data_IF_656144982253
#
_entry.id   IF_656144982253
#
_cell.length_a   1.000
_cell.length_b   1.000
_cell.length_c   1.000
_cell.angle_alpha   90.00
_cell.angle_beta   90.00
_cell.angle_gamma   90.00
#
_symmetry.space_group_name_H-M   'P 1'
#
loop_
_entity.id
_entity.type
_entity.pdbx_description
1 polymer ?
#
# COMPACT_ATOMS: atom_id res chain seq x y z
N UNK A 1 -17.56 7.42 17.93
CA UNK A 1 -18.27 5.80 16.74
C UNK A 1 -16.95 5.53 15.77
N UNK A 2 -16.06 6.16 15.54
CA UNK A 2 -14.81 6.30 14.29
C UNK A 2 -13.43 4.87 15.06
N UNK A 3 -13.92 4.76 16.56
CA UNK A 3 -12.60 4.06 16.88
C UNK A 3 -13.05 2.46 16.47
N UNK A 4 -14.15 1.91 16.29
CA UNK A 4 -14.71 0.94 15.64
C UNK A 4 -14.13 0.82 14.45
N UNK A 5 -14.03 1.54 13.26
CA UNK A 5 -13.40 1.44 12.12
C UNK A 5 -11.78 1.71 12.05
N UNK A 6 -11.64 2.65 12.90
CA UNK A 6 -9.77 3.15 13.53
C UNK A 6 -9.43 2.01 13.68
N UNK A 7 -9.70 1.24 14.95
CA UNK A 7 -8.61 0.50 15.59
C UNK A 7 -9.09 -1.05 14.50
N UNK A 8 -9.64 -1.88 14.03
CA UNK A 8 -8.99 -3.03 12.95
C UNK A 8 -7.87 -2.12 11.58
N UNK A 9 -8.70 -1.27 11.00
CA UNK A 9 -7.71 -0.81 10.06
C UNK A 9 -6.07 -0.50 10.27
N UNK A 10 -6.28 -0.07 12.04
CA UNK A 10 -4.80 0.49 12.29
C UNK A 10 -3.97 -1.25 13.11
N UNK A 11 -4.51 -2.06 13.25
CA UNK A 11 -4.51 -3.44 13.38
C UNK A 11 -3.81 -3.93 11.93
N UNK A 12 -4.51 -3.56 11.12
CA UNK A 12 -3.70 -4.71 10.20
C UNK A 12 -2.65 -3.49 9.32
N UNK A 13 -2.74 -2.21 9.34
CA UNK A 13 -1.69 -1.91 8.61
C UNK A 13 -0.11 -2.19 10.17
N UNK A 14 -0.61 -1.73 11.18
CA UNK A 14 0.57 -1.95 11.82
C UNK A 14 0.88 -3.62 12.09
N UNK A 15 0.00 -5.01 11.98
CA UNK A 15 0.96 -5.33 11.77
C UNK A 15 2.07 -5.66 10.31
N UNK A 16 1.03 -5.18 9.20
CA UNK A 16 1.66 -5.47 8.13
C UNK A 16 3.19 -4.94 7.88
N UNK A 17 3.20 -3.64 8.82
CA UNK A 17 4.84 -2.86 8.86
C UNK A 17 5.24 -3.27 9.36
N UNK A 18 5.06 -4.42 10.90
CA UNK A 18 5.67 -5.15 11.50
C UNK A 18 6.45 -6.50 10.64
N UNK A 19 5.54 -6.77 9.57
CA UNK A 19 6.08 -7.91 9.26
C UNK A 19 7.27 -7.67 8.15
N UNK A 20 6.78 -6.40 7.34
CA UNK A 20 7.79 -5.67 6.72
C UNK A 20 8.97 -4.63 7.25
N UNK A 21 8.75 -4.52 8.45
CA UNK A 21 10.16 -4.52 9.45
C UNK A 21 11.06 -5.34 9.80
N UNK A 22 10.76 -6.56 10.20
CA UNK A 22 11.49 -8.11 10.34
C UNK A 22 11.60 -8.28 9.14
N UNK A 23 11.06 -8.41 8.43
CA UNK A 23 11.48 -8.54 6.81
C UNK A 23 12.95 -7.36 6.30
N UNK A 24 12.73 -6.62 6.58
CA UNK A 24 13.64 -5.94 5.84
C UNK A 24 15.19 -5.73 6.89
N UNK A 25 15.09 -6.07 8.26
CA UNK A 25 16.14 -6.30 9.06
C UNK A 25 16.77 -7.70 8.95
N UNK A 26 15.96 -8.56 8.09
CA UNK A 26 17.04 -9.76 7.08
C UNK A 26 17.44 -9.13 6.06
N UNK A 27 17.34 -7.91 5.59
CA UNK A 27 17.92 -7.91 4.14
C UNK A 27 17.10 -8.08 3.28
N UNK A 28 15.70 -8.66 3.24
CA UNK A 28 14.60 -9.10 2.28
C UNK A 28 13.57 -8.02 2.08
N UNK A 29 13.85 -6.14 1.31
CA UNK A 29 13.05 -5.26 1.40
C UNK A 29 12.09 -5.68 -0.29
N UNK A 30 11.11 -6.45 -0.12
CA UNK A 30 10.31 -7.11 -0.62
C UNK A 30 9.04 -6.60 -0.36
N UNK A 31 8.42 -5.24 -1.07
CA UNK A 31 6.87 -4.51 -1.10
C UNK A 31 5.57 -5.75 -1.17
N UNK A 32 5.95 -6.58 -1.60
CA UNK A 32 5.00 -8.47 -1.55
C UNK A 32 4.58 -8.70 0.26
N UNK A 33 5.30 -7.92 0.78
CA UNK A 33 4.78 -8.66 2.48
C UNK A 33 3.83 -8.04 2.69
N UNK A 34 3.49 -6.51 2.16
CA UNK A 34 2.33 -6.22 2.50
C UNK A 34 1.02 -7.03 2.30
N UNK A 35 1.10 -7.93 0.93
CA UNK A 35 0.13 -8.72 0.25
C UNK A 35 0.40 -10.29 0.26
N UNK A 36 1.60 -10.61 1.11
CA UNK A 36 1.89 -11.72 1.23
C UNK A 36 0.92 -12.32 2.42
N UNK A 37 0.50 -13.62 2.52
CA UNK A 37 -0.19 -14.14 3.65
C UNK A 37 0.99 -15.15 4.53
N UNK A 38 0.87 -14.95 5.56
CA UNK A 38 1.38 -15.73 6.58
C UNK A 38 2.40 -15.00 7.47
N UNK A 39 3.59 -14.91 8.19
CA UNK A 39 4.27 -14.10 8.89
C UNK A 39 3.32 -13.49 10.44
N UNK A 40 4.50 -13.61 11.63
CA UNK A 40 4.31 -12.75 12.25
C UNK A 40 4.05 -11.60 12.56
N UNK A 41 3.35 -10.30 13.18
CA UNK A 41 1.69 -11.36 13.62
C UNK A 41 0.81 -11.84 12.79
N UNK A 42 -0.34 -11.90 13.02
CA UNK A 42 -0.93 -12.11 12.12
C UNK A 42 -2.21 -11.20 12.05
N UNK A 43 -2.42 -10.56 11.02
CA UNK A 43 -2.85 -9.16 10.58
C UNK A 43 -4.35 -9.87 10.63
N UNK A 44 -4.78 -11.00 9.85
CA UNK A 44 -6.32 -11.41 10.02
C UNK A 44 -6.87 -11.26 11.53
N UNK A 45 -5.75 -12.30 12.08
CA UNK A 45 -6.37 -11.99 13.96
C UNK A 45 -5.97 -10.76 14.75
N UNK A 46 -4.92 -9.48 14.43
CA UNK A 46 -4.65 -8.64 14.93
C UNK A 46 -6.33 -7.65 14.91
N UNK A 47 -6.29 -7.67 13.44
CA UNK A 47 -7.10 -7.41 13.06
C UNK A 47 -8.57 -6.92 13.70
N UNK A 48 -9.41 -8.47 13.65
CA UNK A 48 -10.50 -8.96 14.36
C UNK A 48 -10.46 -8.59 15.99
N UNK A 49 -9.26 -8.82 16.41
CA UNK A 49 -9.18 -8.92 18.08
C UNK A 49 -9.10 -7.32 18.00
N UNK A 50 -8.45 -6.18 17.61
CA UNK A 50 -8.58 -4.53 17.47
C UNK A 50 -10.29 -4.57 17.56
N UNK A 51 -10.85 -4.94 17.07
CA UNK A 51 -12.41 -4.56 17.08
C UNK A 51 -12.88 -4.94 18.08
N UNK A 52 -13.27 -7.02 18.61
CA UNK A 52 -14.09 -6.98 19.37
C UNK A 52 -13.54 -6.71 20.80
N UNK A 53 -11.87 -5.87 21.07
CA UNK A 53 -11.60 -5.62 22.37
C UNK A 53 -11.72 -4.10 22.19
N UNK A 54 -11.76 -3.05 20.84
CA UNK A 54 -12.34 -1.69 21.16
C UNK A 54 -13.98 -2.19 21.17
N UNK A 55 -15.00 -2.81 20.75
CA UNK A 55 -16.65 -3.14 21.29
C UNK A 55 -16.30 -3.48 22.77
N UNK A 56 -15.52 -4.42 23.22
CA UNK A 56 -15.92 -4.79 24.43
C UNK A 56 -15.97 -3.88 25.57
N UNK A 57 -14.28 -3.01 25.36
CA UNK A 57 -14.14 -1.34 26.50
C UNK A 57 -15.19 -0.54 25.83
N UNK A 58 -15.64 -0.09 24.71
CA UNK A 58 -16.92 0.55 25.04
C UNK A 58 -18.05 0.56 24.81
N UNK A 59 -18.32 -0.44 24.47
CA UNK A 59 -19.80 -0.40 24.28
C UNK A 59 -20.11 -1.39 24.83
N UNK A 60 -19.15 -2.24 25.66
CA UNK A 60 -19.64 -2.92 27.28
C UNK A 60 -19.45 -4.61 26.77
N UNK A 61 -19.25 -5.21 27.45
CA UNK A 61 -19.12 -7.04 27.05
C UNK A 61 -20.66 -7.70 27.06
N UNK A 62 -21.49 -7.09 27.59
CA UNK A 62 -22.93 -7.34 27.74
C UNK A 62 -23.73 -6.89 26.15
N UNK A 63 -23.35 -6.29 26.03
CA UNK A 63 -23.70 -5.46 24.17
C UNK A 63 -24.14 -6.59 23.14
N UNK A 64 -25.08 -6.21 22.29
CA UNK A 64 -25.40 -7.25 21.51
C UNK A 64 -23.88 -6.89 20.39
N UNK A 65 -23.50 -6.03 19.92
CA UNK A 65 -22.33 -5.63 19.19
C UNK A 65 -21.83 -6.08 20.02
N UNK A 66 -20.99 -6.52 20.56
CA UNK A 66 -20.07 -7.16 21.31
C UNK A 66 -20.18 -8.98 21.06
N UNK A 67 -21.51 -9.12 21.24
CA UNK A 67 -21.70 -10.53 21.11
C UNK A 67 -21.03 -10.85 19.53
N UNK A 68 -21.71 -9.95 18.58
CA UNK A 68 -21.67 -10.33 17.03
C UNK A 68 -20.29 -9.82 16.70
N UNK A 69 -19.23 -9.34 17.31
CA UNK A 69 -17.91 -8.82 16.96
C UNK A 69 -16.96 -10.69 17.94
N UNK A 70 -17.53 -10.58 18.73
CA UNK A 70 -16.40 -11.80 19.41
C UNK A 70 -17.07 -12.90 18.36
N UNK A 71 -18.16 -13.45 18.04
CA UNK A 71 -18.48 -14.42 17.31
C UNK A 71 -18.14 -14.41 16.13
N UNK A 72 -17.51 -13.21 15.54
CA UNK A 72 -17.26 -12.82 13.94
C UNK A 72 -15.61 -13.16 14.27
N UNK A 73 -15.30 -12.81 15.33
CA UNK A 73 -13.46 -12.69 15.66
C UNK A 73 -13.14 -14.55 16.08
N UNK A 74 -14.15 -15.04 16.72
CA UNK A 74 -13.84 -16.75 16.89
C UNK A 74 -13.89 -17.35 15.19
N UNK A 75 -14.69 -17.20 14.40
CA UNK A 75 -14.95 -17.45 13.09
C UNK A 75 -13.32 -16.94 12.03
N UNK A 76 -12.99 -15.98 12.44
CA UNK A 76 -11.74 -15.59 11.47
C UNK A 76 -10.67 -16.51 11.85
N UNK A 77 -10.61 -16.28 13.42
CA UNK A 77 -9.32 -16.81 14.17
C UNK A 77 -9.14 -18.37 14.07
N UNK A 78 -10.65 -19.44 13.52
CA UNK A 78 -10.66 -20.51 13.87
C UNK A 78 -10.34 -20.35 12.19
N UNK A 79 -10.65 -20.08 11.00
CA UNK A 79 -10.33 -20.27 10.27
C UNK A 79 -8.78 -19.65 9.47
N UNK A 80 -8.50 -18.91 10.33
CA UNK A 80 -6.74 -18.61 10.04
C UNK A 80 -5.90 -19.52 10.62
N UNK A 81 -6.42 -20.77 11.66
CA UNK A 81 -5.73 -21.55 12.07
C UNK A 81 -5.83 -23.16 12.05
N UNK A 82 -6.97 -23.43 11.41
CA UNK A 82 -7.65 -24.94 10.86
C UNK A 82 -7.43 -24.80 10.12
N UNK A 83 -8.47 -24.31 9.34
CA UNK A 83 -9.09 -24.38 7.53
C UNK A 83 -7.33 -24.03 6.96
N UNK A 84 -7.10 -22.92 7.13
CA UNK A 84 -5.82 -22.70 6.26
C UNK A 84 -4.40 -23.54 6.42
N UNK A 85 -4.27 -23.76 7.83
CA UNK A 85 -3.30 -24.57 7.82
C UNK A 85 -3.66 -26.19 6.89
N UNK A 86 -4.90 -26.63 7.23
CA UNK A 86 -4.85 -27.73 6.34
C UNK A 86 -4.73 -27.92 4.66
N UNK A 87 -5.60 -26.52 4.29
CA UNK A 87 -4.90 -26.56 2.93
C UNK A 87 -3.89 -26.37 2.70
N UNK A 88 -3.07 -25.14 3.54
CA UNK A 88 -1.67 -25.48 3.39
C UNK A 88 -1.04 -26.73 3.51
N UNK A 89 -1.35 -28.20 4.24
CA UNK A 89 -0.78 -28.69 4.27
C UNK A 89 -0.95 -29.89 2.87
N UNK A 90 -2.52 -29.91 2.43
CA UNK A 90 -2.92 -30.69 1.51
C UNK A 90 -2.02 -29.86 0.32
N UNK A 91 -1.83 -28.61 0.31
CA UNK A 91 -0.97 -28.01 -1.13
C UNK A 91 0.69 -28.58 -1.09
N UNK A 92 1.00 -28.46 0.04
CA UNK A 92 2.57 -29.46 0.08
C UNK A 92 2.63 -30.79 -0.31
N UNK A 93 1.41 -31.89 0.38
CA UNK A 93 1.25 -32.91 -0.33
C UNK A 93 1.04 -32.78 -1.89
N UNK A 94 0.30 -31.92 -2.27
CA UNK A 94 -0.16 -32.51 -3.79
C UNK A 94 1.35 -31.87 -4.44
N UNK A 95 1.94 -31.02 -3.78
CA UNK A 95 3.75 -30.20 -4.73
C UNK A 95 4.55 -31.62 -4.82
N UNK A 96 4.32 -32.47 -3.95
CA UNK A 96 5.18 -33.87 -3.76
C UNK A 96 4.80 -34.63 -4.88
N UNK A 97 3.49 -34.66 -4.96
CA UNK A 97 2.52 -35.94 -5.91
C UNK A 97 3.07 -35.18 -7.14
N UNK A 98 3.10 -34.19 -7.57
CA UNK A 98 3.60 -33.05 -8.93
C UNK A 98 4.90 -33.45 -8.88
N UNK A 99 5.62 -33.20 -8.29
CA UNK A 99 7.31 -33.78 -8.46
C UNK A 99 7.63 -34.93 -9.18
N UNK A 100 7.04 -35.98 -8.14
CA UNK A 100 6.78 -37.34 -8.67
C UNK A 100 5.80 -38.12 -9.89
N UNK A 101 4.88 -36.97 -10.26
CA UNK A 101 4.20 -37.13 -11.47
C UNK A 101 4.45 -36.30 -12.58
N UNK A 102 5.82 -35.69 -12.44
CA UNK A 102 6.39 -34.60 -13.74
C UNK A 102 5.38 -33.57 -14.35
N UNK A 103 4.45 -33.36 -13.47
CA UNK A 103 3.59 -32.13 -14.09
C UNK A 103 4.23 -31.14 -13.95
N UNK A 104 4.32 -29.84 -15.02
CA UNK A 104 4.65 -28.66 -15.05
C UNK A 104 4.22 -27.70 -14.59
N UNK A 105 2.66 -28.09 -14.24
CA UNK A 105 2.35 -26.83 -13.40
C UNK A 105 2.53 -26.87 -11.82
N UNK A 106 2.94 -25.76 -11.55
CA UNK A 106 3.37 -25.42 -9.79
C UNK A 106 2.18 -25.74 -9.45
N UNK A 107 2.07 -25.77 -8.34
CA UNK A 107 1.04 -25.49 -7.38
C UNK A 107 1.11 -24.65 -6.10
N UNK A 108 0.37 -23.37 -6.40
CA UNK A 108 0.56 -22.34 -5.16
C UNK A 108 0.76 -22.24 -3.97
N UNK A 109 1.20 -22.33 -3.21
CA UNK A 109 1.53 -22.90 -1.60
C UNK A 109 0.81 -21.65 -1.08
N UNK A 110 -0.91 -22.14 -0.25
CA UNK A 110 -0.96 -21.18 0.12
C UNK A 110 -0.78 -21.61 1.78
N UNK A 111 0.38 -21.08 2.52
CA UNK A 111 0.56 -20.47 3.82
C UNK A 111 -0.52 -20.36 4.58
N UNK A 112 -1.27 -21.35 5.08
CA UNK A 112 -1.72 -20.79 6.74
C UNK A 112 -0.90 -20.36 7.80
N UNK A 113 -1.34 -19.44 8.67
CA UNK A 113 -0.94 -18.73 9.81
C UNK A 113 -0.54 -20.10 10.65
N UNK A 114 0.81 -20.10 11.51
CA UNK A 114 1.30 -20.67 12.50
C UNK A 114 0.28 -20.20 13.95
N UNK A 115 0.10 -21.12 14.73
CA UNK A 115 -0.47 -20.99 16.40
C UNK A 115 0.00 -19.87 17.13
N UNK A 116 1.57 -19.80 17.00
CA UNK A 116 2.24 -18.79 17.51
C UNK A 116 1.76 -17.20 16.49
N UNK A 117 1.91 -17.26 15.51
CA UNK A 117 1.74 -15.85 14.70
C UNK A 117 0.69 -15.29 15.07
N UNK A 118 -0.53 -16.25 14.79
CA UNK A 118 -2.24 -15.53 15.67
C UNK A 118 -1.91 -15.61 17.08
N UNK A 119 -1.67 -16.23 18.30
CA UNK A 119 -1.20 -15.25 19.47
C UNK A 119 -0.57 -14.06 19.25
N UNK A 120 0.35 -13.96 18.59
CA UNK A 120 1.23 -12.98 18.62
C UNK A 120 0.16 -11.67 17.69
N UNK A 121 -0.97 -12.37 17.03
CA UNK A 121 -1.74 -11.31 16.32
C UNK A 121 -3.00 -10.74 17.60
N UNK A 122 -3.24 -11.70 18.05
CA UNK A 122 -4.40 -11.47 19.49
C UNK A 122 -4.10 -10.60 20.40
N UNK A 123 -2.70 -10.70 20.88
CA UNK A 123 -1.82 -9.83 21.74
C UNK A 123 -1.84 -8.59 21.01
N UNK A 124 -1.08 -8.04 20.14
CA UNK A 124 -0.96 -6.81 19.15
C UNK A 124 -2.76 -6.22 19.05
N UNK A 125 -3.13 -6.97 18.60
CA UNK A 125 -4.96 -6.53 18.74
C UNK A 125 -5.62 -5.84 19.87
N UNK A 126 -5.21 -6.97 21.08
CA UNK A 126 -6.08 -6.49 22.11
C UNK A 126 -5.37 -5.32 22.59
N UNK A 127 -3.74 -4.96 22.29
CA UNK A 127 -3.24 -3.52 22.93
C UNK A 127 -4.03 -2.37 21.72
N UNK A 128 -3.76 -2.84 21.45
CA UNK A 128 -4.59 -1.44 20.16
C UNK A 128 -5.96 -1.52 20.68
N UNK A 129 -6.83 -2.33 20.73
CA UNK A 129 -8.08 -1.79 21.40
C UNK A 129 -8.24 -1.04 22.73
N UNK A 130 -7.15 -2.35 23.25
CA UNK A 130 -7.30 -1.09 24.43
C UNK A 130 -6.49 0.31 24.41
N UNK A 131 -5.69 0.12 23.81
CA UNK A 131 -5.38 1.87 23.29
C UNK A 131 -6.09 2.98 22.93
N UNK A 132 -6.98 2.17 21.98
CA UNK A 132 -7.97 3.36 21.86
C UNK A 132 -9.39 3.36 22.29
N UNK A 133 -9.75 2.64 23.25
CA UNK A 133 -10.39 2.62 24.36
C UNK A 133 -10.06 3.71 25.63
N UNK A 134 -8.72 3.32 25.60
CA UNK A 134 -8.07 4.08 26.82
C UNK A 134 -8.07 5.44 26.28
N UNK A 135 -7.53 5.94 24.87
CA UNK A 135 -7.98 7.17 24.28
C UNK A 135 -9.47 7.77 23.91
N UNK A 136 -10.06 6.79 23.82
CA UNK A 136 -11.45 7.34 23.26
C UNK A 136 -12.30 8.52 24.38
N UNK A 137 -11.48 8.98 25.52
CA UNK A 137 -11.65 9.41 26.35
C UNK A 137 -10.54 10.93 26.10
N UNK A 138 -9.59 10.94 25.34
CA UNK A 138 -8.96 11.98 25.27
C UNK A 138 -8.18 12.39 23.46
N UNK A 139 -8.66 11.73 22.75
CA UNK A 139 -8.86 11.71 21.16
C UNK A 139 -9.71 12.50 20.31
N UNK A 140 -10.26 13.72 21.07
CA UNK A 140 -11.60 14.61 20.91
C UNK A 140 -10.44 15.78 19.81
N UNK A 141 -9.15 15.94 20.29
CA UNK A 141 -8.41 16.77 18.93
C UNK A 141 -8.61 16.07 17.89
N UNK A 142 -8.09 14.78 17.49
CA UNK A 142 -7.57 14.54 16.52
C UNK A 142 -8.51 14.32 15.42
N UNK A 143 -9.71 14.07 16.27
CA UNK A 143 -11.14 13.70 15.64
C UNK A 143 -12.29 14.46 15.34
N UNK A 144 -11.59 15.67 15.72
CA UNK A 144 -12.31 17.32 15.82
C UNK A 144 -11.93 17.91 14.65
N UNK A 145 -10.14 17.68 14.81
CA UNK A 145 -9.62 18.08 13.48
C UNK A 145 -10.07 17.18 11.86
N UNK A 146 -10.10 15.90 12.46
CA UNK A 146 -10.74 15.62 11.01
C UNK A 146 -12.56 15.28 10.85
N UNK A 147 -13.00 15.93 11.80
CA UNK A 147 -14.59 16.24 11.46
C UNK A 147 -14.87 17.12 11.06
N UNK A 148 -14.49 18.58 11.75
CA UNK A 148 -15.01 20.07 11.37
C UNK A 148 -14.62 20.20 10.02
N UNK A 149 -15.51 20.97 9.57
CA UNK A 149 -15.52 21.44 8.06
C UNK A 149 -14.17 22.25 7.85
N UNK A 150 -13.25 22.43 6.82
CA UNK A 150 -12.36 23.41 6.62
C UNK A 150 -12.69 25.03 6.72
N UNK A 151 -11.75 25.60 7.74
CA UNK A 151 -11.85 26.80 7.59
C UNK A 151 -11.70 27.69 6.10
N UNK A 152 -12.33 28.92 6.22
CA UNK A 152 -12.00 29.43 4.74
C UNK A 152 -10.49 29.97 4.76
N UNK A 153 -9.71 29.86 5.58
CA UNK A 153 -8.09 29.77 5.75
C UNK A 153 -7.82 28.87 4.83
N UNK A 154 -8.03 28.14 5.20
CA UNK A 154 -7.59 26.63 5.15
C UNK A 154 -7.79 25.86 3.34
N UNK A 155 -9.05 26.50 3.14
CA UNK A 155 -9.70 26.64 2.21
C UNK A 155 -8.76 26.95 1.32
N UNK A 156 -8.33 28.54 1.45
CA UNK A 156 -7.29 29.07 0.20
C UNK A 156 -6.25 28.54 0.44
N UNK A 157 -5.66 28.10 1.37
CA UNK A 157 -4.20 27.16 1.35
C UNK A 157 -4.43 26.01 0.57
N UNK A 158 -5.07 25.26 0.48
CA UNK A 158 -5.36 23.66 -0.03
C UNK A 158 -5.70 24.57 -1.41
N UNK A 159 -6.07 25.42 -2.54
CA UNK A 159 -6.48 26.19 -3.47
C UNK A 159 -5.15 26.79 -4.40
N UNK A 160 -4.79 27.19 -3.20
CA UNK A 160 -3.30 27.44 -3.63
C UNK A 160 -1.68 26.40 -4.02
N UNK A 161 -2.08 25.13 -2.52
CA UNK A 161 -1.20 24.27 -3.29
C UNK A 161 -1.52 23.39 -4.44
N UNK A 162 -3.13 23.12 -5.10
CA UNK A 162 -3.29 22.83 -6.30
C UNK A 162 -3.02 23.63 -7.64
N UNK A 163 -3.01 24.73 -7.23
CA UNK A 163 -2.49 25.76 -8.02
C UNK A 163 -0.33 25.45 -8.61
N UNK A 164 -0.12 25.61 -7.22
CA UNK A 164 1.41 25.03 -7.28
C UNK A 164 1.53 23.55 -7.81
N UNK A 165 1.02 22.77 -7.79
CA UNK A 165 0.51 21.17 -8.43
C UNK A 165 0.15 21.77 -10.26
N UNK A 166 -0.48 22.45 -10.38
CA UNK A 166 -0.77 22.86 -11.84
C UNK A 166 0.28 23.85 -12.65
N UNK A 167 1.15 24.66 -12.01
CA UNK A 167 1.59 24.81 -12.16
C UNK A 167 3.11 24.12 -12.62
N UNK A 168 3.12 23.33 -11.45
CA UNK A 168 4.61 22.19 -11.68
C UNK A 168 4.04 21.39 -12.69
N UNK A 169 2.78 20.86 -12.99
CA UNK A 169 2.47 20.50 -14.29
C UNK A 169 2.72 20.46 -16.13
N UNK A 170 2.27 22.22 -15.78
CA UNK A 170 2.48 22.76 -16.78
C UNK A 170 4.06 23.23 -17.54
N UNK A 171 4.40 23.31 -16.09
CA UNK A 171 5.80 23.70 -15.96
C UNK A 171 6.95 22.57 -16.57
N UNK A 172 6.64 21.11 -16.05
CA UNK A 172 7.28 19.68 -16.84
C UNK A 172 6.52 19.37 -17.90
N UNK A 173 5.10 19.80 -18.73
CA UNK A 173 4.92 19.44 -19.82
C UNK A 173 5.17 20.30 -21.11
N UNK A 174 5.87 21.95 -20.76
CA UNK A 174 6.74 22.64 -21.39
C UNK A 174 7.61 21.95 -21.47
N UNK A 175 8.36 21.80 -20.50
CA UNK A 175 10.14 21.12 -20.54
C UNK A 175 10.27 19.72 -21.24
N UNK A 176 8.99 19.49 -21.31
CA UNK A 176 8.65 17.87 -22.39
C UNK A 176 8.68 17.76 -23.36
N UNK A 177 7.58 19.19 -24.05
CA UNK A 177 7.54 19.60 -25.48
C UNK A 177 8.64 20.04 -26.15
N UNK A 178 9.85 20.32 -25.29
CA UNK A 178 11.26 20.74 -25.95
C UNK A 178 11.61 19.71 -25.43
N UNK A 179 12.00 18.60 -24.87
CA UNK A 179 12.72 17.56 -25.24
C UNK A 179 12.09 16.25 -25.78
N UNK A 180 11.23 16.77 -26.69
CA UNK A 180 10.63 15.20 -27.05
C UNK A 180 11.05 14.35 -28.00
N UNK A 181 12.18 15.08 -28.79
CA UNK A 181 12.88 14.57 -29.84
C UNK A 181 14.05 13.26 -29.50
N UNK A 182 14.54 13.21 -28.13
CA UNK A 182 15.34 12.32 -27.15
C UNK A 182 15.14 10.99 -26.88
N UNK A 183 15.49 9.84 -27.45
CA UNK A 183 14.92 8.32 -27.24
C UNK A 183 14.62 8.11 -25.67
N UNK A 184 15.38 8.55 -25.24
CA UNK A 184 15.02 8.58 -23.52
C UNK A 184 13.83 9.32 -22.90
N UNK A 185 13.80 10.08 -23.31
CA UNK A 185 12.98 11.20 -23.03
C UNK A 185 11.33 10.57 -23.61
N UNK A 186 11.40 9.55 -24.22
CA UNK A 186 9.88 9.03 -25.41
C UNK A 186 9.88 7.86 -24.36
N UNK A 187 10.91 7.44 -23.60
CA UNK A 187 10.44 6.33 -22.65
C UNK A 187 10.03 6.98 -21.23
N UNK A 188 10.14 8.28 -20.84
CA UNK A 188 10.36 8.64 -19.80
C UNK A 188 9.07 9.45 -19.39
N UNK A 189 8.21 10.38 -21.07
CA UNK A 189 6.71 10.94 -20.77
C UNK A 189 6.25 10.58 -19.78
N UNK A 190 5.72 9.45 -20.56
CA UNK A 190 4.22 8.59 -20.16
C UNK A 190 4.86 8.46 -18.43
N UNK A 191 6.06 8.26 -18.02
CA UNK A 191 5.77 7.84 -16.55
C UNK A 191 5.79 9.50 -15.62
N UNK A 192 6.52 10.49 -15.77
CA UNK A 192 6.29 11.75 -15.37
C UNK A 192 4.80 12.49 -15.51
N UNK A 193 4.41 12.10 -16.56
CA UNK A 193 3.02 12.32 -16.87
C UNK A 193 2.17 11.84 -15.57
N UNK A 194 2.32 10.79 -15.57
CA UNK A 194 1.38 9.84 -14.41
C UNK A 194 1.23 10.12 -12.94
N UNK A 195 3.17 10.67 -13.19
CA UNK A 195 3.48 11.08 -11.48
C UNK A 195 3.38 12.57 -11.43
N UNK A 196 2.87 13.23 -11.68
CA UNK A 196 2.31 15.10 -11.93
C UNK A 196 0.83 15.22 -11.96
N UNK A 197 0.45 14.64 -13.19
CA UNK A 197 -1.44 14.88 -13.75
C UNK A 197 -2.04 13.66 -12.79
N UNK A 198 -2.12 12.87 -12.57
CA UNK A 198 -2.91 12.23 -11.90
C UNK A 198 -2.92 12.49 -10.21
N UNK A 199 -1.81 12.81 -9.74
CA UNK A 199 -1.96 13.68 -8.25
C UNK A 199 -2.99 14.73 -8.44
N UNK A 200 -2.76 15.75 -9.30
CA UNK A 200 -3.38 16.76 -9.68
C UNK A 200 -4.88 17.11 -9.82
N UNK A 201 -5.38 15.87 -10.78
CA UNK A 201 -6.55 15.58 -10.93
C UNK A 201 -7.20 14.90 -9.94
N UNK A 202 -6.60 13.87 -8.66
CA UNK A 202 -7.18 13.66 -7.46
C UNK A 202 -7.41 14.99 -6.82
N UNK A 203 -6.71 15.75 -6.42
CA UNK A 203 -6.56 16.63 -5.75
C UNK A 203 -7.24 17.80 -6.07
N UNK A 204 -7.84 18.14 -7.10
CA UNK A 204 -9.03 19.16 -8.03
C UNK A 204 -10.09 18.52 -7.93
N UNK A 205 -9.80 17.16 -7.87
CA UNK A 205 -11.80 16.81 -7.61
C UNK A 205 -11.80 16.36 -5.88
N UNK A 206 -11.04 16.26 -5.12
CA UNK A 206 -11.38 16.70 -4.25
C UNK A 206 -11.79 17.84 -3.52
N UNK A 207 -10.71 19.02 -4.05
CA UNK A 207 -12.01 20.16 -3.60
C UNK A 207 -12.82 20.31 -3.82
N UNK A 208 -13.36 19.91 -5.18
CA UNK A 208 -14.48 20.09 -5.79
C UNK A 208 -15.88 19.19 -5.10
N UNK A 209 -15.00 18.39 -4.29
CA UNK A 209 -16.04 17.42 -3.52
C UNK A 209 -16.28 17.70 -1.32
N UNK A 210 -14.89 18.16 -1.99
CA UNK A 210 -15.13 18.86 -0.07
C UNK A 210 -16.29 20.21 -0.13
N UNK A 211 -16.82 21.25 -1.42
CA UNK A 211 -17.71 22.14 -1.79
C UNK A 211 -19.04 21.54 -1.41
N UNK A 212 -19.55 20.05 -2.14
CA UNK A 212 -20.33 19.94 -1.73
C UNK A 212 -21.12 18.98 0.05
N UNK A 213 -21.85 19.78 0.49
CA UNK A 213 -22.25 19.63 1.79
C UNK A 213 -23.22 17.93 1.44
N UNK A 214 -21.63 17.05 1.63
CA UNK A 214 -22.55 15.68 1.54
C UNK A 214 -22.86 15.61 3.12
N UNK A 215 -23.67 14.83 3.81
CA UNK A 215 -24.21 14.22 5.28
C UNK A 215 -23.11 13.72 5.48
N UNK A 216 -22.20 14.48 6.37
CA UNK A 216 -21.51 14.01 7.49
C UNK A 216 -20.94 12.53 7.85
N UNK A 217 -20.98 11.44 7.50
CA UNK A 217 -20.71 10.47 7.16
C UNK A 217 -19.45 9.87 6.26
N UNK A 218 -18.16 9.87 6.39
CA UNK A 218 -16.83 9.50 6.03
C UNK A 218 -16.16 10.01 4.76
N UNK A 219 -16.58 11.18 4.51
CA UNK A 219 -15.80 11.89 3.19
C UNK A 219 -14.54 11.79 3.44
N UNK A 220 -13.70 12.72 4.35
CA UNK A 220 -12.50 12.50 5.03
C UNK A 220 -11.62 11.36 4.86
N UNK A 221 -12.37 10.48 5.53
CA UNK A 221 -11.79 9.12 5.51
C UNK A 221 -11.38 8.45 4.23
N UNK A 222 -12.24 8.40 3.08
CA UNK A 222 -11.98 8.26 1.88
C UNK A 222 -10.87 8.86 1.06
N UNK A 223 -10.90 10.17 1.92
CA UNK A 223 -9.77 11.27 1.16
C UNK A 223 -8.51 10.61 2.28
N UNK A 224 -8.81 10.56 3.33
CA UNK A 224 -6.93 10.63 3.20
C UNK A 224 -6.67 9.24 3.27
N UNK A 225 -7.41 8.14 2.67
CA UNK A 225 -7.31 6.43 2.64
C UNK A 225 -7.02 6.96 0.90
N UNK A 226 -7.11 7.89 0.14
CA UNK A 226 -7.21 7.76 -1.64
C UNK A 226 -5.75 8.48 -1.22
N UNK A 227 -5.82 9.07 -0.50
CA UNK A 227 -4.38 10.30 -0.75
C UNK A 227 -2.96 9.65 -0.19
N UNK A 228 -2.77 8.33 1.11
CA UNK A 228 -2.42 7.81 1.56
C UNK A 228 -2.11 6.59 0.15
N UNK A 229 -2.88 6.57 -0.51
CA UNK A 229 -3.04 5.31 -1.86
C UNK A 229 -2.52 6.01 -3.04
N UNK A 230 -2.31 7.58 -3.40
CA UNK A 230 -1.74 7.68 -3.99
C UNK A 230 -0.50 7.85 -3.98
N UNK A 231 -0.32 8.60 -2.42
CA UNK A 231 1.09 8.62 -1.76
C UNK A 231 2.24 7.59 -2.26
N UNK A 232 1.32 6.72 -1.79
CA UNK A 232 2.08 5.27 -1.53
C UNK A 232 2.13 4.17 -2.99
N UNK A 233 1.22 4.51 -3.95
CA UNK A 233 1.77 4.41 -5.30
C UNK A 233 2.97 5.13 -6.09
N UNK A 234 2.75 6.64 -5.73
CA UNK A 234 3.64 7.56 -5.78
C UNK A 234 4.89 7.40 -5.87
N UNK A 235 5.22 6.87 -4.25
CA UNK A 235 6.72 6.15 -3.55
C UNK A 235 6.78 5.23 -4.63
N UNK A 236 6.39 4.22 -4.83
CA UNK A 236 6.54 2.77 -5.27
C UNK A 236 7.06 3.11 -6.93
N UNK A 237 6.45 4.34 -7.70
CA UNK A 237 6.88 4.18 -9.19
C UNK A 237 7.96 5.59 -8.61
N UNK A 238 7.77 5.61 -7.96
CA UNK A 238 9.08 6.68 -7.83
C UNK A 238 10.50 5.95 -7.69
N UNK A 239 10.54 5.41 -6.56
CA UNK A 239 11.20 4.00 -6.80
C UNK A 239 11.77 2.98 -7.78
N UNK A 240 10.52 2.83 -8.36
CA UNK A 240 11.27 1.93 -9.07
C UNK A 240 11.38 3.05 -11.13
N UNK A 241 11.36 4.27 -10.84
CA UNK A 241 11.63 5.11 -11.67
C UNK A 241 13.14 5.03 -11.54
N UNK A 242 13.80 5.81 -9.71
CA UNK A 242 14.70 5.97 -10.07
C UNK A 242 15.84 4.80 -10.28
N UNK A 243 15.22 3.69 -9.79
CA UNK A 243 16.54 2.26 -9.97
C UNK A 243 16.49 2.22 -11.48
N UNK A 244 15.87 2.65 -12.67
CA UNK A 244 16.09 2.84 -14.08
C UNK A 244 16.46 3.31 -14.66
N UNK A 245 17.28 4.53 -13.56
CA UNK A 245 17.63 5.97 -14.23
C UNK A 245 19.13 5.25 -14.88
N UNK A 246 20.02 4.63 -14.02
CA UNK A 246 21.46 4.86 -14.45
C UNK A 246 21.40 3.36 -14.95
N UNK A 247 20.78 2.20 -15.69
CA UNK A 247 20.55 1.61 -16.68
C UNK A 247 19.89 1.97 -17.88
N UNK A 248 19.23 3.20 -18.06
CA UNK A 248 19.20 3.84 -19.19
C UNK A 248 19.87 4.42 -19.83
N UNK A 249 20.80 5.73 -18.62
CA UNK A 249 21.57 6.54 -19.17
C UNK A 249 22.84 5.19 -19.46
N UNK A 250 23.31 4.32 -18.68
CA UNK A 250 24.11 3.64 -19.42
C UNK A 250 23.78 3.19 -20.91
N UNK A 251 22.56 2.90 -21.58
CA UNK A 251 22.43 1.96 -22.83
C UNK A 251 22.34 3.34 -23.62
N UNK A 252 22.43 4.25 -23.17
CA UNK A 252 22.26 5.49 -24.32
C UNK A 252 23.37 5.74 -24.75
N UNK A 253 24.31 6.12 -23.40
CA UNK A 253 25.92 6.01 -23.43
C UNK A 253 26.74 4.96 -24.08
N UNK A 254 26.13 3.92 -24.35
CA UNK A 254 26.68 2.70 -25.30
C UNK A 254 26.42 2.61 -26.35
N UNK A 255 24.80 3.73 -26.53
CA UNK A 255 24.70 3.57 -28.34
C UNK A 255 25.04 4.76 -28.71
N UNK A 256 25.65 5.65 -28.23
CA UNK A 256 26.24 6.94 -28.65
C UNK A 256 27.81 6.35 -28.96
N UNK A 257 28.61 5.72 -27.76
CA UNK A 257 29.73 4.89 -28.11
C UNK A 257 29.52 4.21 -29.70
N UNK A 258 28.84 3.46 -29.91
CA UNK A 258 28.78 2.44 -30.70
C UNK A 258 28.10 3.31 -32.03
N UNK A 259 27.41 4.23 -31.65
CA UNK A 259 27.24 5.22 -32.85
C UNK A 259 28.76 6.23 -33.51
N UNK A 260 29.51 6.72 -32.48
CA UNK A 260 30.50 7.20 -33.33
C UNK A 260 31.89 5.96 -33.12
N UNK A 261 32.08 4.86 -32.66
CA UNK A 261 33.19 4.03 -33.66
C UNK A 261 32.65 4.05 -34.58
N UNK A 262 33.65 4.47 -35.94
CA UNK A 262 33.53 4.14 -37.30
C UNK A 262 33.61 2.75 -37.60
N UNK A 263 32.77 2.16 -38.16
CA UNK A 263 32.52 0.58 -38.73
C UNK A 263 34.31 0.28 -39.85
N UNK A 264 34.93 0.22 -38.73
CA UNK A 264 36.52 -0.18 -39.01
C UNK A 264 36.79 -1.47 -39.22
N UNK A 265 35.57 -2.56 -39.45
CA UNK A 265 36.09 -3.99 -39.73
C UNK A 265 35.15 -4.82 -41.09
N UNK A 266 34.42 -4.21 -41.94
CA UNK A 266 33.89 -4.41 -43.01
C UNK A 266 34.74 -4.11 -44.46
N UNK A 267 35.64 -3.27 -44.57
CA UNK A 267 36.00 -3.08 -45.53
C UNK A 267 37.73 -4.34 -45.71
N UNK A 268 38.12 -4.86 -44.64
CA UNK A 268 39.01 -5.57 -44.74
C UNK A 268 38.71 -7.51 -44.97
N UNK A 269 37.51 -7.75 -45.26
CA UNK A 269 37.44 -9.17 -45.22
C UNK A 269 36.97 -9.15 -46.83
N UNK A 270 37.08 -8.43 -47.73
CA UNK A 270 36.67 -8.49 -49.71
C UNK A 270 38.50 -8.33 -50.50
N UNK A 271 39.33 -8.42 -49.53
CA UNK A 271 40.55 -8.43 -50.21
C UNK A 271 41.47 -9.52 -49.41
N UNK A 272 40.91 -10.81 -49.67
CA UNK A 272 42.06 -12.03 -49.52
C UNK A 272 41.77 -12.79 -50.75
#
# INVERSE_FOLDING_TARGET
>A
MYQFLAAPITGWFLAQLIKFAAAALRGDVDFAWFWRSGGMPSAHSTTVVALVSTVGFLSGFSSAVFAVTATFAAIVIYDSVGVRQAVGNHSKLLEKLRIKSQIDHRIKQTLGHTLPEVLGGIVLGAVIGIAYAATANKVGGLTDFISTPLSGAEFRIAWVLVLLLLVGAASYNAFALRNRKTPTFKRLRKTVFYSVILPTMFAGLFIVLAQQQVSAFEWRMWVWSTLVLVIVLQISYSIRFYSKIPLLVKEENARLINKVKPKRNSKKRKRK
#
